data_IF_896537177269
#
_entry.id   IF_896537177269
#
_cell.length_a   1.000
_cell.length_b   1.000
_cell.length_c   1.000
_cell.angle_alpha   90.00
_cell.angle_beta   90.00
_cell.angle_gamma   90.00
#
_symmetry.space_group_name_H-M   'P 1'
#
loop_
_entity.id
_entity.type
_entity.pdbx_description
1 polymer ?
#
# COMPACT_ATOMS: atom_id res chain seq x y z
N UNK A 1 5.54 -23.02 -8.77
CA UNK A 1 6.24 -22.40 -9.43
C UNK A 1 5.55 -20.92 -10.02
N UNK A 2 5.24 -19.92 -9.00
CA UNK A 2 4.73 -18.89 -9.20
C UNK A 2 5.05 -17.90 -10.35
N UNK A 3 4.18 -17.48 -11.33
CA UNK A 3 4.54 -16.47 -12.41
C UNK A 3 5.14 -15.11 -12.16
N UNK A 4 6.04 -14.54 -11.30
CA UNK A 4 6.27 -13.37 -11.02
C UNK A 4 5.62 -11.94 -11.92
N UNK A 5 4.57 -11.62 -11.86
CA UNK A 5 3.71 -10.69 -12.95
C UNK A 5 4.92 -9.13 -12.63
N UNK A 6 4.69 -8.68 -13.53
CA UNK A 6 5.42 -7.14 -13.10
C UNK A 6 4.57 -5.66 -13.10
N UNK A 7 3.29 -6.01 -12.47
CA UNK A 7 2.21 -5.48 -11.94
C UNK A 7 2.78 -5.25 -10.68
N UNK A 8 2.06 -4.11 -10.19
CA UNK A 8 2.10 -3.58 -8.58
C UNK A 8 0.95 -4.82 -8.01
N UNK A 9 0.06 -4.99 -8.15
CA UNK A 9 -0.90 -5.76 -7.87
C UNK A 9 -1.08 -7.28 -8.26
N UNK A 10 0.62 -7.60 -8.53
CA UNK A 10 1.37 -9.57 -8.26
C UNK A 10 2.53 -9.22 -7.62
N UNK A 11 2.56 -8.27 -6.29
CA UNK A 11 3.19 -8.31 -5.52
C UNK A 11 2.08 -8.94 -4.20
N UNK A 12 2.72 -9.44 -3.68
CA UNK A 12 1.98 -10.24 -2.41
C UNK A 12 1.84 -9.44 -1.29
N UNK A 13 2.90 -8.29 -0.87
CA UNK A 13 2.56 -7.23 0.59
C UNK A 13 1.53 -6.45 -0.17
N UNK A 14 1.38 -5.77 -1.69
CA UNK A 14 0.41 -5.06 -1.91
C UNK A 14 -1.03 -5.89 -2.17
N UNK A 15 -0.82 -7.17 -2.57
CA UNK A 15 -2.06 -8.10 -2.65
C UNK A 15 -2.70 -7.88 -1.09
N UNK A 16 -2.23 -8.39 -0.24
CA UNK A 16 -2.52 -8.89 1.35
C UNK A 16 -2.96 -7.48 1.92
N UNK A 17 -2.13 -5.96 1.77
CA UNK A 17 -2.51 -4.63 2.39
C UNK A 17 -3.79 -4.69 2.15
N UNK A 18 -4.03 -4.95 0.27
CA UNK A 18 -5.15 -4.25 -0.34
C UNK A 18 -6.48 -5.18 -0.19
N UNK A 19 -6.30 -6.61 0.34
CA UNK A 19 -7.36 -6.99 0.23
C UNK A 19 -8.00 -6.80 2.14
N UNK A 20 -6.71 -6.78 3.04
CA UNK A 20 -7.05 -6.61 4.17
C UNK A 20 -8.07 -5.08 4.66
N UNK A 21 -7.36 -4.10 4.18
CA UNK A 21 -7.95 -2.91 3.46
C UNK A 21 -9.49 -3.51 3.77
N UNK A 22 -9.87 -3.81 2.48
CA UNK A 22 -11.55 -3.64 2.01
C UNK A 22 -12.23 -4.79 3.22
N UNK A 23 -11.72 -6.19 3.41
CA UNK A 23 -12.16 -6.93 4.86
C UNK A 23 -12.37 -6.22 5.95
N UNK A 24 -11.71 -4.69 6.30
CA UNK A 24 -11.88 -4.09 7.27
C UNK A 24 -13.33 -3.46 7.22
N UNK A 25 -12.81 -2.42 5.90
CA UNK A 25 -13.98 -1.53 5.39
C UNK A 25 -15.27 -2.35 5.28
N UNK A 26 -15.35 -3.71 4.82
CA UNK A 26 -16.66 -4.62 4.69
C UNK A 26 -17.26 -4.77 6.30
N UNK A 27 -16.44 -4.98 7.29
CA UNK A 27 -17.14 -4.95 8.64
C UNK A 27 -17.60 -3.53 9.13
N UNK A 28 -17.43 -1.95 8.39
CA UNK A 28 -18.37 -1.19 8.58
C UNK A 28 -17.56 -0.21 9.40
N UNK A 29 -15.89 -0.84 8.95
CA UNK A 29 -14.90 0.35 9.64
C UNK A 29 -14.92 1.92 8.73
N UNK A 30 -14.31 2.94 9.05
CA UNK A 30 -14.22 4.01 8.62
C UNK A 30 -12.22 4.16 7.63
N UNK A 31 -12.60 4.56 6.90
CA UNK A 31 -10.78 4.40 5.99
C UNK A 31 -10.12 4.92 7.11
N UNK A 32 -10.17 6.12 7.53
CA UNK A 32 -8.98 6.83 8.56
C UNK A 32 -8.65 5.81 9.43
N UNK A 33 -10.03 5.22 10.45
CA UNK A 33 -9.48 4.06 11.06
C UNK A 33 -8.54 3.15 10.50
N UNK A 34 -8.80 2.54 9.17
CA UNK A 34 -8.47 1.31 8.80
C UNK A 34 -6.80 2.07 8.24
N UNK A 35 -6.30 2.92 7.76
CA UNK A 35 -5.60 3.44 7.72
C UNK A 35 -4.62 3.56 8.78
N UNK A 36 -5.13 3.82 9.86
CA UNK A 36 -3.84 3.81 11.05
C UNK A 36 -3.49 2.35 11.55
N UNK A 37 -4.77 1.82 11.52
CA UNK A 37 -4.70 0.01 11.41
C UNK A 37 -3.51 -0.68 11.64
N UNK A 38 -3.80 -0.46 9.60
CA UNK A 38 -2.90 -0.72 8.72
C UNK A 38 -1.48 0.02 8.61
N UNK A 39 -1.19 1.02 9.00
CA UNK A 39 -0.02 0.86 9.31
C UNK A 39 0.80 1.34 10.62
N UNK A 40 -0.04 0.87 11.46
CA UNK A 40 0.06 0.02 12.42
C UNK A 40 0.52 -1.26 12.67
N UNK A 41 -0.70 -2.13 11.90
CA UNK A 41 -0.03 -3.55 11.94
C UNK A 41 1.34 -3.92 10.90
N UNK A 42 1.82 -2.87 9.95
CA UNK A 42 2.39 -3.47 9.16
C UNK A 42 3.77 -2.34 9.25
N UNK A 43 3.94 -1.67 10.44
CA UNK A 43 5.24 -1.79 11.12
C UNK A 43 6.91 -1.79 10.16
N UNK A 44 6.63 -3.62 10.60
CA UNK A 44 8.25 -3.71 10.11
C UNK A 44 8.33 -4.05 8.24
N UNK A 45 6.79 -4.01 7.43
CA UNK A 45 6.99 -3.71 6.21
C UNK A 45 7.25 -2.34 5.45
N UNK A 46 6.93 -1.67 6.45
CA UNK A 46 7.17 0.07 6.23
C UNK A 46 9.06 0.59 6.54
N UNK A 47 9.29 -0.09 7.72
CA UNK A 47 10.85 -0.35 7.66
C UNK A 47 11.69 -1.04 6.60
N UNK A 48 11.15 -1.49 6.10
CA UNK A 48 11.63 -2.78 5.04
C UNK A 48 11.48 -1.65 3.40
N UNK A 49 12.94 -1.15 3.41
CA UNK A 49 13.29 -0.39 1.76
C UNK A 49 12.46 -1.42 0.64
N UNK A 50 12.50 -2.35 0.56
CA UNK A 50 12.16 -3.44 -0.83
C UNK A 50 10.93 -3.75 -0.55
N UNK A 51 10.07 -3.45 0.24
CA UNK A 51 8.67 -3.39 1.11
C UNK A 51 7.38 -2.38 1.07
N UNK A 52 8.00 -1.48 1.66
CA UNK A 52 7.84 -0.41 2.10
C UNK A 52 7.08 0.22 0.85
N UNK A 53 7.02 0.35 -0.49
CA UNK A 53 6.47 1.16 -1.58
C UNK A 53 5.43 0.38 -2.34
N UNK A 54 5.48 -1.04 -1.73
CA UNK A 54 4.22 -1.78 -1.67
C UNK A 54 3.06 -1.44 -1.27
N UNK A 55 4.04 -1.33 0.26
CA UNK A 55 2.52 -1.48 0.94
C UNK A 55 2.10 0.49 1.14
N UNK A 56 2.57 1.12 0.70
CA UNK A 56 2.11 2.43 -0.02
C UNK A 56 1.02 2.38 -1.05
N UNK A 57 1.59 2.29 -2.35
CA UNK A 57 1.06 1.49 -3.24
C UNK A 57 -0.60 1.15 -2.85
N UNK A 58 -0.53 0.03 -2.03
CA UNK A 58 -1.73 -0.60 -1.86
C UNK A 58 -2.92 -0.12 -0.86
N UNK A 59 -2.23 0.95 0.07
CA UNK A 59 -2.82 1.94 0.93
C UNK A 59 -3.68 2.96 0.00
N UNK A 60 -2.46 3.68 -0.65
CA UNK A 60 -3.24 4.83 -1.46
C UNK A 60 -4.21 4.23 -2.73
N UNK A 61 -4.16 2.98 -2.78
CA UNK A 61 -5.14 2.53 -4.04
C UNK A 61 -6.59 2.42 -3.54
N UNK A 62 -6.06 1.45 -2.57
CA UNK A 62 -7.58 1.16 -1.38
C UNK A 62 -8.44 2.68 -1.08
N UNK A 63 -7.52 3.34 -0.63
CA UNK A 63 -8.37 5.17 -0.01
C UNK A 63 -8.73 5.92 -1.20
N UNK A 64 -8.16 5.70 -2.15
CA UNK A 64 -8.48 6.41 -3.92
C UNK A 64 -10.17 6.17 -3.79
N UNK A 65 -10.10 4.24 -3.85
CA UNK A 65 -11.31 3.37 -4.70
C UNK A 65 -12.51 4.07 -3.69
N UNK A 66 -12.17 4.41 -2.23
CA UNK A 66 -13.24 5.05 -1.34
C UNK A 66 -13.09 6.45 -1.19
N UNK A 67 -12.69 7.23 -2.90
CA UNK A 67 -12.99 8.79 -2.44
C UNK A 67 -12.53 9.21 -1.25
N UNK A 68 -11.55 8.54 -0.66
CA UNK A 68 -11.54 9.07 0.69
C UNK A 68 -9.53 9.34 0.97
N UNK A 69 -8.83 9.43 -0.23
CA UNK A 69 -7.53 9.42 -0.58
C UNK A 69 -6.86 10.62 0.99
N UNK A 70 -6.33 10.04 1.72
CA UNK A 70 -5.62 11.05 2.36
C UNK A 70 -3.74 12.30 1.81
N UNK A 71 -4.00 12.80 1.89
CA UNK A 71 -3.06 13.99 1.55
C UNK A 71 -1.71 13.57 1.76
N UNK A 72 -1.41 13.02 3.09
CA UNK A 72 -0.37 12.58 3.31
C UNK A 72 0.49 11.30 2.56
N UNK A 73 -0.45 10.45 2.49
CA UNK A 73 -0.73 8.87 1.70
C UNK A 73 -0.14 9.41 0.34
N UNK A 74 -0.74 10.26 -0.38
CA UNK A 74 -0.75 11.25 -1.89
C UNK A 74 0.66 11.55 -1.74
N UNK A 75 1.35 12.62 -1.07
CA UNK A 75 2.29 12.75 -0.64
C UNK A 75 3.45 12.09 -0.93
N UNK A 76 3.55 10.92 -0.14
CA UNK A 76 4.38 9.73 -0.17
C UNK A 76 4.20 8.64 -1.29
N UNK A 77 3.12 8.35 -2.25
CA UNK A 77 3.31 7.89 -3.21
C UNK A 77 3.91 8.94 -4.22
N UNK A 78 3.35 9.92 -4.04
CA UNK A 78 3.93 10.70 -5.41
C UNK A 78 5.79 10.74 -5.61
N UNK A 79 6.65 10.76 -3.55
CA UNK A 79 7.61 11.22 -3.64
C UNK A 79 8.40 9.79 -4.26
N UNK A 80 7.83 8.70 -3.80
CA UNK A 80 8.58 7.00 -4.39
C UNK A 80 8.34 7.35 -5.91
N UNK A 81 7.20 7.96 -7.10
CA UNK A 81 6.77 8.09 -7.98
C UNK A 81 8.41 8.76 -8.28
N UNK A 82 8.28 9.77 -8.03
CA UNK A 82 8.95 10.93 -8.69
C UNK A 82 10.43 10.95 -8.01
N UNK A 83 10.90 10.02 -7.47
CA UNK A 83 12.69 9.68 -7.30
C UNK A 83 12.96 8.65 -7.98
N UNK A 84 11.56 7.68 -8.50
CA UNK A 84 11.70 6.32 -9.02
C UNK A 84 12.69 5.22 -8.29
N UNK A 85 12.41 5.75 -6.78
CA UNK A 85 12.61 4.58 -5.80
C UNK A 85 12.32 3.33 -5.18
N UNK A 86 10.98 3.12 -5.97
CA UNK A 86 10.26 1.79 -6.35
C UNK A 86 11.41 1.14 -8.23
N UNK A 87 11.90 1.72 -8.18
CA UNK A 87 12.55 1.10 -9.33
C UNK A 87 14.21 0.56 -8.83
N UNK A 88 14.58 1.09 -7.65
CA UNK A 88 15.82 0.88 -7.34
C UNK A 88 16.09 -0.59 -6.94
N UNK A 89 14.30 -1.02 -6.48
CA UNK A 89 14.26 -2.60 -5.93
C UNK A 89 15.01 -3.48 -6.56
N UNK A 90 14.38 -2.96 -8.37
CA UNK A 90 14.50 -3.92 -9.41
C UNK A 90 15.97 -4.44 -9.68
N UNK A 91 16.97 -3.93 -9.26
CA UNK A 91 18.39 -3.28 -9.70
C UNK A 91 18.90 -4.66 -9.56
#
# INVERSE_FOLDING_TARGET
MGTWGTGISSNDIYTDVFADFFDLYDSGMSVEEISVRLIDANQETIADPDSENNFWFALAQAQWECRQLDASVFDKVRTIIETGADLEVWQ
#
